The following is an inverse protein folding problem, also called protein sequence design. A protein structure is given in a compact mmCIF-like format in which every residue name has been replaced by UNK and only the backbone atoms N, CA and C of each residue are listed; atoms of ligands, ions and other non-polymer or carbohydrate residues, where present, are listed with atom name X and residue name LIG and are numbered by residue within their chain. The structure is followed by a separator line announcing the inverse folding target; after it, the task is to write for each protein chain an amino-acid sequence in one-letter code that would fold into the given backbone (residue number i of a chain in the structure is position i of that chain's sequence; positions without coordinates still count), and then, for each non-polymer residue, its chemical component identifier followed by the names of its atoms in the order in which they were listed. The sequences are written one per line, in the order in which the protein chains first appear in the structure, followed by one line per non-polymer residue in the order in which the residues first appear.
data_IF_670713646655
#
_entry.id   IF_670713646655
#
_cell.length_a   1.000
_cell.length_b   1.000
_cell.length_c   1.000
_cell.angle_alpha   90.00
_cell.angle_beta   90.00
_cell.angle_gamma   90.00
#
_symmetry.space_group_name_H-M   'P 1'
#
loop_
_entity.id
_entity.type
_entity.pdbx_description
1 polymer ?
#
# COMPACT_ATOMS: atom_id res chain seq x y z
N UNK A 1 -0.14 30.36 66.50
CA UNK A 1 -0.32 30.45 65.29
C UNK A 1 0.89 30.23 64.36
N UNK A 2 2.17 30.08 64.53
CA UNK A 2 3.45 29.42 64.46
C UNK A 2 3.35 28.13 63.45
N UNK A 3 2.64 27.26 63.92
CA UNK A 3 2.42 25.39 63.12
C UNK A 3 1.35 25.92 62.45
N UNK A 4 0.71 26.69 62.27
CA UNK A 4 -0.05 26.76 61.02
C UNK A 4 0.66 27.17 60.15
N UNK A 5 1.35 28.32 60.33
CA UNK A 5 1.93 28.82 58.73
C UNK A 5 2.98 27.40 58.09
N UNK A 6 3.69 26.96 58.77
CA UNK A 6 4.59 25.88 58.51
C UNK A 6 4.01 25.10 57.49
N UNK A 7 2.61 24.47 58.24
CA UNK A 7 1.90 23.47 57.26
C UNK A 7 1.21 24.28 55.97
N UNK A 8 1.25 25.75 55.61
CA UNK A 8 0.59 26.21 54.70
C UNK A 8 2.06 26.30 53.56
N UNK A 9 3.24 26.79 54.08
CA UNK A 9 4.12 26.85 53.21
C UNK A 9 4.67 25.69 52.91
N UNK A 10 4.87 24.36 53.25
CA UNK A 10 5.06 22.98 52.65
C UNK A 10 3.73 22.49 52.01
N UNK A 11 2.78 23.36 51.73
CA UNK A 11 1.31 22.83 50.80
C UNK A 11 1.82 23.77 49.60
N UNK A 12 2.15 24.53 49.37
CA UNK A 12 3.17 25.44 48.44
C UNK A 12 4.14 25.22 47.43
N UNK A 13 4.83 24.09 48.07
CA UNK A 13 6.01 23.28 47.69
C UNK A 13 5.96 21.78 46.15
N UNK A 14 4.31 21.94 45.61
CA UNK A 14 4.11 20.77 44.85
C UNK A 14 4.77 21.87 43.39
N UNK A 15 5.74 21.01 43.24
CA UNK A 15 6.42 21.31 41.90
C UNK A 15 5.58 19.97 40.80
N UNK A 16 4.98 20.65 40.11
CA UNK A 16 4.00 19.71 38.79
C UNK A 16 5.33 19.74 38.30
N UNK A 17 5.45 18.10 37.66
CA UNK A 17 6.44 17.45 36.57
C UNK A 17 5.79 17.32 35.63
N UNK A 18 6.11 18.35 34.11
CA UNK A 18 6.35 17.95 32.78
C UNK A 18 7.21 16.38 32.66
N UNK A 19 6.66 15.67 32.76
CA UNK A 19 7.49 14.56 32.18
C UNK A 19 6.90 13.84 30.69
N UNK A 20 8.14 14.44 29.69
CA UNK A 20 7.78 14.03 28.63
C UNK A 20 7.84 11.97 28.31
N UNK A 21 6.77 11.93 27.63
CA UNK A 21 6.69 10.46 27.34
C UNK A 21 6.60 10.62 25.87
N UNK A 22 7.85 9.53 26.22
CA UNK A 22 8.14 9.12 24.87
C UNK A 22 7.20 7.91 23.58
N UNK A 23 6.23 8.56 23.05
CA UNK A 23 5.67 7.21 22.53
C UNK A 23 6.20 6.48 20.84
N UNK A 24 6.04 5.20 21.44
CA UNK A 24 6.79 4.84 19.82
C UNK A 24 6.13 4.06 19.13
N UNK A 25 5.45 4.77 18.16
CA UNK A 25 4.79 3.71 17.10
C UNK A 25 5.33 3.31 16.11
N UNK A 26 5.38 1.89 15.59
CA UNK A 26 5.49 0.35 15.21
C UNK A 26 4.41 0.42 14.14
N UNK A 27 4.64 -0.20 12.75
CA UNK A 27 3.85 -0.84 12.23
C UNK A 27 4.65 -0.83 10.76
N UNK A 28 3.84 -1.53 9.92
CA UNK A 28 4.42 -2.31 8.68
C UNK A 28 3.72 -1.63 7.49
N UNK A 29 4.14 -0.99 6.28
CA UNK A 29 3.53 -0.41 5.47
C UNK A 29 3.18 -1.49 4.34
N UNK A 30 2.56 -1.73 3.85
CA UNK A 30 1.80 -2.86 3.14
C UNK A 30 1.44 -1.61 1.70
N UNK A 31 1.87 -1.98 0.57
CA UNK A 31 1.52 -1.94 -0.82
C UNK A 31 0.88 -2.81 -1.73
N UNK A 32 -0.72 -2.79 -1.24
CA UNK A 32 -1.25 -3.64 -2.01
C UNK A 32 -1.38 -3.81 -3.22
N UNK A 33 -1.38 -5.27 -3.94
CA UNK A 33 -1.15 -5.30 -5.59
C UNK A 33 -1.90 -4.76 -6.37
N UNK A 34 -1.27 -4.67 -7.98
CA UNK A 34 -2.13 -3.78 -8.84
C UNK A 34 -3.39 -4.88 -9.54
N UNK A 35 -4.62 -4.23 -9.85
CA UNK A 35 -5.26 -5.13 -10.23
C UNK A 35 -4.93 -5.18 -12.33
N UNK A 36 -5.15 -6.35 -12.34
CA UNK A 36 -4.73 -6.68 -13.54
C UNK A 36 -6.50 -6.63 -14.50
N UNK A 37 -6.76 -6.20 -15.63
CA UNK A 37 -7.97 -6.53 -16.29
C UNK A 37 -9.48 -6.00 -15.18
N UNK A 38 -9.13 -5.12 -14.90
CA UNK A 38 -10.19 -5.16 -13.67
C UNK A 38 -10.71 -6.42 -12.70
N UNK A 39 -9.43 -7.23 -12.77
CA UNK A 39 -9.54 -8.85 -12.30
C UNK A 39 -10.80 -9.68 -12.83
N UNK A 40 -10.79 -9.33 -14.31
CA UNK A 40 -11.50 -10.23 -15.45
C UNK A 40 -10.66 -11.07 -15.57
N UNK A 41 -10.57 -12.03 -16.52
CA UNK A 41 -10.57 -12.65 -16.91
C UNK A 41 -10.28 -12.05 -18.52
N UNK A 42 -8.53 -12.53 -18.83
CA UNK A 42 -7.87 -11.87 -19.89
C UNK A 42 -8.57 -13.21 -21.44
N UNK A 43 -9.56 -13.03 -21.75
CA UNK A 43 -10.21 -13.54 -23.14
C UNK A 43 -9.49 -13.39 -24.44
N UNK A 44 -9.09 -14.11 -25.22
CA UNK A 44 -8.86 -13.90 -26.73
C UNK A 44 -9.55 -14.48 -27.23
N UNK A 45 -10.12 -14.22 -28.46
CA UNK A 45 -11.24 -14.72 -29.27
C UNK A 45 -10.03 -14.39 -30.53
N UNK A 46 -10.20 -15.88 -31.61
CA UNK A 46 -9.26 -15.67 -32.62
C UNK A 46 -10.40 -15.63 -33.77
N UNK A 47 -11.42 -15.57 -33.31
CA UNK A 47 -12.58 -16.21 -34.58
C UNK A 47 -12.26 -17.63 -35.45
N UNK A 48 -12.92 -17.39 -36.44
CA UNK A 48 -12.51 -18.88 -37.23
C UNK A 48 -11.65 -18.38 -38.36
N UNK A 49 -10.46 -19.01 -38.10
CA UNK A 49 -8.94 -19.03 -38.59
C UNK A 49 -8.68 -19.89 -39.21
N UNK A 50 -8.05 -20.32 -40.18
CA UNK A 50 -7.68 -21.37 -41.06
C UNK A 50 -6.31 -21.44 -40.66
N UNK A 51 -6.09 -22.18 -39.89
CA UNK A 51 -4.58 -22.90 -39.09
C UNK A 51 -3.49 -22.96 -40.91
N UNK A 52 -3.60 -23.21 -41.34
CA UNK A 52 -2.94 -23.23 -42.72
C UNK A 52 -2.59 -22.25 -43.23
N UNK A 53 -3.26 -21.08 -42.78
CA UNK A 53 -2.50 -19.30 -42.56
C UNK A 53 -2.53 -18.45 -41.71
N UNK A 54 -2.27 -19.07 -40.73
CA UNK A 54 -1.40 -18.97 -39.55
C UNK A 54 0.07 -18.91 -39.49
N UNK A 55 0.69 -17.42 -39.84
CA UNK A 55 1.74 -17.52 -39.23
C UNK A 55 2.73 -16.38 -38.33
N UNK A 56 4.32 -15.58 -38.43
CA UNK A 56 4.68 -14.87 -37.11
C UNK A 56 3.80 -13.80 -37.80
N UNK A 57 2.83 -13.37 -38.54
CA UNK A 57 1.98 -11.89 -38.68
C UNK A 57 1.08 -12.07 -38.85
N UNK A 58 0.53 -12.99 -39.62
CA UNK A 58 -1.10 -13.58 -40.26
C UNK A 58 -1.83 -13.95 -38.76
N UNK A 59 -2.84 -14.08 -38.38
CA UNK A 59 -3.75 -14.55 -37.06
C UNK A 59 -3.41 -14.01 -35.54
N UNK A 60 -2.33 -12.95 -35.48
CA UNK A 60 -2.13 -12.28 -34.45
C UNK A 60 -3.13 -11.68 -33.88
N UNK A 61 -3.51 -11.16 -32.28
CA UNK A 61 -4.53 -10.36 -31.75
C UNK A 61 -4.12 -10.22 -31.17
N UNK A 62 -3.65 -8.38 -31.17
CA UNK A 62 -3.22 -7.72 -30.36
C UNK A 62 -4.37 -7.41 -29.21
N UNK A 63 -4.20 -7.39 -28.14
CA UNK A 63 -5.21 -7.15 -26.71
C UNK A 63 -4.52 -6.40 -25.74
N UNK A 64 -5.05 -4.95 -25.89
CA UNK A 64 -4.31 -4.12 -24.76
C UNK A 64 -4.97 -4.85 -23.47
N UNK A 65 -4.40 -4.67 -22.17
CA UNK A 65 -4.98 -5.17 -21.01
C UNK A 65 -4.54 -3.70 -20.09
N UNK A 66 -5.55 -3.26 -19.48
CA UNK A 66 -5.87 -2.36 -18.25
C UNK A 66 -4.51 -2.64 -16.80
N UNK A 67 -3.86 -1.83 -16.51
CA UNK A 67 -3.04 -2.37 -14.71
C UNK A 67 -3.51 -1.35 -14.05
N UNK A 68 -4.35 -1.58 -13.24
CA UNK A 68 -4.42 -0.55 -12.11
C UNK A 68 -3.77 -0.47 -10.68
N UNK A 69 -3.18 0.63 -10.53
CA UNK A 69 -2.54 0.57 -9.12
C UNK A 69 -2.52 1.46 -8.17
N UNK A 70 -3.52 1.27 -6.71
CA UNK A 70 -3.93 2.61 -6.03
C UNK A 70 -2.94 3.39 -5.45
N UNK A 71 -1.53 2.69 -5.50
CA UNK A 71 0.04 3.49 -5.44
C UNK A 71 0.74 3.24 -6.25
N UNK A 72 1.75 4.21 -6.41
CA UNK A 72 2.99 3.90 -7.72
C UNK A 72 3.61 3.76 -6.86
N UNK A 73 4.63 2.78 -7.21
CA UNK A 73 5.63 2.30 -6.18
C UNK A 73 7.07 1.40 -7.48
N UNK A 74 7.67 1.71 -8.38
CA UNK A 74 8.38 0.80 -9.06
C UNK A 74 7.95 1.30 -10.27
N UNK A 75 8.71 0.27 -11.67
CA UNK A 75 7.93 0.06 -12.89
C UNK A 75 7.17 -1.35 -12.69
N UNK A 76 6.06 -1.39 -13.37
CA UNK A 76 5.82 -3.21 -13.45
C UNK A 76 6.57 -3.92 -14.61
N UNK A 77 7.01 -5.32 -14.17
CA UNK A 77 7.75 -5.99 -15.18
C UNK A 77 6.57 -7.72 -15.07
N UNK A 78 6.86 -8.25 -16.09
CA UNK A 78 5.83 -9.48 -16.55
C UNK A 78 6.96 -10.34 -17.13
N UNK A 79 6.90 -11.79 -15.83
CA UNK A 79 7.62 -12.65 -16.14
C UNK A 79 6.93 -13.48 -16.96
N UNK A 80 7.70 -14.05 -18.12
CA UNK A 80 7.62 -14.54 -19.28
C UNK A 80 7.53 -16.09 -18.54
N UNK A 81 7.29 -17.19 -18.75
CA UNK A 81 7.46 -19.00 -18.49
C UNK A 81 7.66 -19.28 -19.57
N UNK A 82 8.76 -20.19 -19.90
CA UNK A 82 9.59 -20.59 -20.77
C UNK A 82 9.48 -22.33 -20.33
#
# INVERSE_FOLDING_TARGET
MIRLSLFISLLLTSVAVLADVQINIRGNVYIPPCTINNGQNIVVDFGNINPEHVDNSRGEITKTISISCTYKSGSPWIKGHR
#
